data_IF_011853386782
#
_entry.id   IF_011853386782
#
_cell.length_a   1.000
_cell.length_b   1.000
_cell.length_c   1.000
_cell.angle_alpha   90.00
_cell.angle_beta   90.00
_cell.angle_gamma   90.00
#
_symmetry.space_group_name_H-M   'P 1'
#
loop_
_entity.id
_entity.type
_entity.pdbx_description
1 polymer ?
#
# COMPACT_ATOMS: atom_id res chain seq x y z
N UNK A 1 -85.15 -0.80 81.94
CA UNK A 1 -83.47 -0.80 82.29
C UNK A 1 -82.96 -1.10 80.80
N UNK A 2 -83.74 -1.42 79.83
CA UNK A 2 -83.49 -2.33 78.61
C UNK A 2 -82.25 -1.10 77.51
N UNK A 3 -83.26 0.01 77.63
CA UNK A 3 -83.18 1.02 76.26
C UNK A 3 -81.82 1.88 76.58
N UNK A 4 -81.17 1.96 77.90
CA UNK A 4 -79.98 2.68 78.23
C UNK A 4 -78.48 1.31 77.72
N UNK A 5 -78.86 0.09 78.19
CA UNK A 5 -77.61 -0.90 77.37
C UNK A 5 -77.51 -0.81 76.07
N UNK A 6 -78.37 -0.45 74.70
CA UNK A 6 -78.66 -0.76 73.77
C UNK A 6 -78.15 0.61 73.18
N UNK A 7 -77.84 1.67 73.89
CA UNK A 7 -77.19 3.29 73.79
C UNK A 7 -75.98 2.97 74.03
N UNK A 8 -75.15 2.32 75.24
CA UNK A 8 -73.92 1.74 75.33
C UNK A 8 -73.44 0.91 75.02
N UNK A 9 -73.58 0.07 74.20
CA UNK A 9 -73.26 -0.87 73.02
C UNK A 9 -72.72 -0.11 71.70
N UNK A 10 -74.10 0.47 71.50
CA UNK A 10 -73.89 1.33 70.44
C UNK A 10 -73.14 2.39 70.54
N UNK A 11 -72.47 3.17 71.35
CA UNK A 11 -71.38 3.76 71.29
C UNK A 11 -70.07 3.30 71.77
N UNK A 12 -69.56 2.26 72.51
CA UNK A 12 -68.43 1.56 72.65
C UNK A 12 -68.32 0.43 71.17
N UNK A 13 -69.22 0.51 69.91
CA UNK A 13 -69.41 -0.11 68.79
C UNK A 13 -68.81 1.14 67.95
N UNK A 14 -69.12 2.49 68.06
CA UNK A 14 -68.27 3.54 67.39
C UNK A 14 -66.86 3.98 67.79
N UNK A 15 -66.59 3.35 69.15
CA UNK A 15 -65.28 3.61 69.44
C UNK A 15 -64.14 2.77 69.05
N UNK A 16 -64.74 1.80 68.49
CA UNK A 16 -63.73 0.43 67.86
C UNK A 16 -63.90 1.02 66.33
N UNK A 17 -64.60 1.87 65.59
CA UNK A 17 -64.74 1.76 64.04
C UNK A 17 -63.27 3.31 63.91
N UNK A 18 -63.11 3.97 65.38
CA UNK A 18 -62.62 5.15 65.21
C UNK A 18 -60.90 5.13 65.45
N UNK A 19 -60.25 3.58 65.18
CA UNK A 19 -58.62 3.30 65.54
C UNK A 19 -58.27 3.27 64.14
N UNK A 20 -58.70 2.89 63.04
CA UNK A 20 -58.23 2.78 61.94
C UNK A 20 -57.97 3.83 60.52
N UNK A 21 -57.03 4.99 60.91
CA UNK A 21 -56.92 6.33 60.26
C UNK A 21 -55.61 6.53 60.41
N UNK A 22 -55.28 5.64 59.28
CA UNK A 22 -53.61 5.84 58.33
C UNK A 22 -54.03 5.71 56.92
N UNK A 23 -54.28 6.26 56.44
CA UNK A 23 -54.34 6.20 54.49
C UNK A 23 -54.23 7.48 53.69
N UNK A 24 -53.24 8.51 54.23
CA UNK A 24 -53.27 9.61 53.47
C UNK A 24 -52.12 8.81 52.37
N UNK A 25 -53.01 9.60 50.72
CA UNK A 25 -52.07 9.33 49.64
C UNK A 25 -50.85 9.94 49.10
N UNK A 26 -50.80 11.41 50.62
CA UNK A 26 -49.25 11.89 50.51
C UNK A 26 -47.94 10.84 51.59
N UNK A 27 -48.32 9.79 52.19
CA UNK A 27 -47.47 9.22 52.76
C UNK A 27 -47.22 8.06 52.03
N UNK A 28 -47.78 7.67 51.21
CA UNK A 28 -47.07 6.44 49.95
C UNK A 28 -45.85 7.50 48.99
N UNK A 29 -46.31 8.46 48.77
CA UNK A 29 -45.26 9.06 47.49
C UNK A 29 -44.11 9.57 48.38
N UNK A 30 -44.26 9.91 49.69
CA UNK A 30 -43.08 10.51 50.12
C UNK A 30 -41.95 9.25 50.47
N UNK A 31 -42.62 8.10 50.85
CA UNK A 31 -41.78 6.61 50.91
C UNK A 31 -41.54 6.66 50.03
N UNK A 32 -42.15 6.43 48.55
CA UNK A 32 -41.47 6.07 47.47
C UNK A 32 -40.43 7.10 46.78
N UNK A 33 -40.08 8.34 47.26
CA UNK A 33 -39.15 9.09 47.19
C UNK A 33 -37.74 8.63 47.99
N UNK A 34 -38.15 8.59 49.20
CA UNK A 34 -37.30 8.30 50.44
C UNK A 34 -36.32 6.78 50.18
N UNK A 35 -37.58 5.98 49.35
CA UNK A 35 -37.00 4.89 48.91
C UNK A 35 -35.72 4.81 47.89
N UNK A 36 -36.50 5.16 46.93
CA UNK A 36 -35.71 6.00 45.32
C UNK A 36 -34.35 6.06 45.91
N UNK A 37 -34.50 7.29 46.66
CA UNK A 37 -33.58 8.05 47.02
C UNK A 37 -32.43 7.11 48.21
N UNK A 38 -32.90 5.96 48.94
CA UNK A 38 -31.78 4.98 49.65
C UNK A 38 -31.32 4.34 48.99
N UNK A 39 -32.18 3.65 47.47
CA UNK A 39 -31.83 2.63 46.44
C UNK A 39 -30.75 3.51 45.55
N UNK A 40 -30.52 4.79 45.47
CA UNK A 40 -29.86 5.62 44.49
C UNK A 40 -28.49 5.27 44.79
N UNK A 41 -28.46 5.82 47.00
CA UNK A 41 -27.77 5.68 47.87
C UNK A 41 -26.76 4.19 47.59
N UNK A 42 -27.40 3.01 47.94
CA UNK A 42 -27.06 1.89 47.48
C UNK A 42 -26.43 1.64 46.52
N UNK A 43 -26.64 2.07 45.76
CA UNK A 43 -26.32 1.95 44.01
C UNK A 43 -24.90 2.50 44.10
N UNK A 44 -24.77 3.71 44.63
CA UNK A 44 -23.67 4.57 44.67
C UNK A 44 -22.60 4.38 46.08
N UNK A 45 -22.62 3.33 46.88
CA UNK A 45 -21.71 2.95 48.41
C UNK A 45 -20.83 1.58 47.14
N UNK A 46 -20.04 1.72 48.44
CA UNK A 46 -18.75 0.86 47.56
C UNK A 46 -19.62 -0.35 47.29
N UNK A 47 -20.35 -0.75 48.24
CA UNK A 47 -20.79 -2.13 48.26
C UNK A 47 -21.61 -2.72 47.09
N UNK A 48 -22.38 -1.53 46.75
CA UNK A 48 -23.26 -1.20 45.31
C UNK A 48 -22.06 -1.60 44.23
N UNK A 49 -21.32 -0.76 44.24
CA UNK A 49 -20.45 -0.49 42.57
C UNK A 49 -19.25 -2.12 43.07
N UNK A 50 -19.01 -1.88 43.82
CA UNK A 50 -18.26 -4.03 44.24
C UNK A 50 -19.84 -5.23 43.34
N UNK A 51 -20.72 -5.12 44.09
CA UNK A 51 -21.91 -6.04 43.84
C UNK A 51 -22.07 -5.85 42.18
N UNK A 52 -22.31 -4.78 41.64
CA UNK A 52 -22.13 -4.29 40.22
C UNK A 52 -21.09 -4.66 39.36
N UNK A 53 -19.23 -4.61 39.61
CA UNK A 53 -18.60 -4.91 39.45
C UNK A 53 -18.31 -6.66 39.49
N UNK A 54 -18.85 -7.01 40.20
CA UNK A 54 -18.96 -9.11 40.15
C UNK A 54 -19.76 -9.28 39.35
N UNK A 55 -21.24 -8.69 39.15
CA UNK A 55 -22.40 -9.29 38.28
C UNK A 55 -21.59 -9.01 36.93
N UNK A 56 -21.11 -7.62 37.12
CA UNK A 56 -20.36 -7.49 35.34
C UNK A 56 -18.82 -8.66 35.05
N UNK A 57 -18.10 -9.13 36.20
CA UNK A 57 -17.09 -10.18 35.87
C UNK A 57 -17.73 -11.63 35.20
N UNK A 58 -19.03 -11.76 35.80
CA UNK A 58 -19.66 -12.71 34.93
C UNK A 58 -19.80 -12.89 33.47
N UNK A 59 -19.77 -13.83 32.88
CA UNK A 59 -19.34 -14.70 31.33
C UNK A 59 -20.85 -14.37 30.82
N UNK A 60 -21.74 -14.52 31.89
CA UNK A 60 -23.40 -14.33 31.44
C UNK A 60 -23.95 -13.06 30.81
N UNK A 61 -23.41 -12.21 31.57
CA UNK A 61 -23.69 -10.34 31.65
C UNK A 61 -22.69 -10.00 30.49
N UNK A 62 -21.53 -10.24 30.30
CA UNK A 62 -20.55 -9.92 29.59
C UNK A 62 -21.68 -10.35 28.20
N UNK A 63 -21.68 -11.57 27.87
CA UNK A 63 -22.41 -11.68 26.67
C UNK A 63 -23.59 -11.46 26.39
N UNK A 64 -24.48 -10.71 27.54
CA UNK A 64 -25.72 -9.93 27.21
C UNK A 64 -24.88 -8.10 26.97
N UNK A 65 -23.82 -8.28 27.58
CA UNK A 65 -23.63 -6.71 27.30
C UNK A 65 -22.91 -6.88 25.65
N UNK A 66 -23.42 -7.82 24.41
CA UNK A 66 -22.61 -7.99 23.51
C UNK A 66 -23.27 -6.71 22.55
N UNK A 67 -22.23 -5.59 22.45
CA UNK A 67 -21.81 -4.81 21.40
C UNK A 67 -22.73 -5.09 20.22
N UNK A 68 -23.67 -3.69 20.75
CA UNK A 68 -24.87 -3.19 19.51
C UNK A 68 -23.86 -3.59 18.29
N UNK A 69 -24.13 -4.05 16.98
CA UNK A 69 -23.70 -4.27 16.25
C UNK A 69 -23.15 -3.03 15.16
N UNK A 70 -24.01 -1.77 15.21
CA UNK A 70 -23.91 -0.45 14.66
C UNK A 70 -22.50 0.59 15.22
N UNK A 71 -22.48 0.22 16.79
CA UNK A 71 -21.69 1.08 17.87
C UNK A 71 -20.27 0.40 17.61
N UNK A 72 -20.24 -0.83 17.19
CA UNK A 72 -18.98 -1.56 16.93
C UNK A 72 -18.42 -1.65 15.61
N UNK A 73 -19.53 -1.36 14.61
CA UNK A 73 -18.49 -1.40 13.33
C UNK A 73 -18.48 0.33 13.18
N UNK A 74 -18.94 1.17 13.58
CA UNK A 74 -18.71 2.50 13.92
C UNK A 74 -17.41 2.68 14.53
N UNK A 75 -17.10 2.27 15.80
CA UNK A 75 -15.86 2.30 16.73
C UNK A 75 -14.90 1.63 16.08
N UNK A 76 -14.86 0.31 14.98
CA UNK A 76 -14.20 -0.46 14.33
C UNK A 76 -13.37 0.67 13.02
N UNK A 77 -14.54 1.70 12.35
CA UNK A 77 -14.47 1.97 11.37
C UNK A 77 -13.64 3.58 11.40
N UNK A 78 -13.66 3.59 13.01
CA UNK A 78 -13.26 5.27 13.26
C UNK A 78 -12.17 4.62 13.51
N UNK A 79 -11.46 3.29 14.25
CA UNK A 79 -10.37 2.98 14.39
C UNK A 79 -9.10 2.79 14.00
N UNK A 80 -9.81 2.14 12.91
CA UNK A 80 -9.15 1.62 11.58
C UNK A 80 -9.14 2.91 10.47
N UNK A 81 -9.70 3.92 10.68
CA UNK A 81 -9.80 4.66 9.55
C UNK A 81 -9.39 6.09 9.80
N UNK A 82 -9.05 6.35 11.40
CA UNK A 82 -8.59 7.83 11.65
C UNK A 82 -6.88 7.39 11.64
N UNK A 83 -6.50 8.67 11.81
CA UNK A 83 -5.09 8.76 11.76
C UNK A 83 -4.27 7.91 12.97
N UNK A 84 -4.80 7.66 14.31
CA UNK A 84 -4.33 6.83 15.05
C UNK A 84 -4.20 5.34 13.81
N UNK A 85 -4.84 4.73 14.01
CA UNK A 85 -5.25 3.29 12.72
C UNK A 85 -4.17 3.61 11.59
N UNK A 86 -4.07 4.90 10.74
CA UNK A 86 -3.01 5.19 9.99
C UNK A 86 -1.64 4.96 10.68
N UNK A 87 -1.33 5.46 11.84
CA UNK A 87 -0.05 4.96 12.53
C UNK A 87 -0.16 4.10 12.85
N UNK A 88 -0.84 3.47 13.46
CA UNK A 88 -1.06 1.81 13.92
C UNK A 88 -0.57 0.74 12.81
N UNK A 89 -0.96 0.98 11.69
CA UNK A 89 -1.15 -0.07 9.99
C UNK A 89 0.62 0.47 9.62
N UNK A 90 0.89 1.46 10.19
CA UNK A 90 2.28 2.24 9.73
C UNK A 90 3.28 1.78 10.66
N UNK A 91 3.09 1.24 11.88
CA UNK A 91 3.67 0.67 12.96
C UNK A 91 3.94 -0.85 12.57
N UNK A 92 3.03 -1.41 12.42
CA UNK A 92 2.63 -3.39 12.24
C UNK A 92 3.61 -2.98 10.47
N UNK A 93 3.53 -2.11 9.62
CA UNK A 93 4.17 -2.43 8.49
C UNK A 93 5.62 -2.42 8.43
N UNK A 94 6.27 -1.95 9.43
CA UNK A 94 7.38 -1.54 9.74
C UNK A 94 8.11 -2.95 10.48
N UNK A 95 7.20 -3.71 11.22
CA UNK A 95 7.62 -5.01 11.95
C UNK A 95 8.00 -6.03 10.63
N UNK A 96 9.03 -6.63 11.26
CA UNK A 96 9.68 -7.65 10.67
C UNK A 96 8.84 -8.88 10.46
N UNK A 97 8.23 -9.38 11.49
CA UNK A 97 7.75 -10.54 12.02
C UNK A 97 6.17 -10.40 11.26
N UNK A 98 5.32 -9.00 11.88
CA UNK A 98 4.02 -9.05 10.51
C UNK A 98 4.24 -9.38 9.39
N UNK A 99 5.28 -8.51 8.64
CA UNK A 99 5.79 -8.21 7.43
C UNK A 99 5.42 -10.04 6.61
N UNK A 100 6.38 -11.05 7.54
CA UNK A 100 6.42 -11.84 7.38
C UNK A 100 5.80 -12.63 7.07
N UNK A 101 4.48 -12.98 8.36
CA UNK A 101 3.36 -13.23 7.85
C UNK A 101 2.45 -13.08 7.08
N UNK A 102 2.58 -11.79 6.89
CA UNK A 102 1.09 -11.07 5.78
C UNK A 102 1.90 -11.03 4.15
N UNK A 103 3.05 -11.04 4.06
CA UNK A 103 3.75 -10.93 2.62
C UNK A 103 2.98 -12.71 1.76
N UNK A 104 2.94 -13.79 2.18
CA UNK A 104 2.56 -14.95 1.65
C UNK A 104 1.16 -14.75 1.51
N UNK A 105 0.37 -13.73 2.65
CA UNK A 105 -1.41 -13.77 1.91
C UNK A 105 -1.26 -12.74 1.16
N UNK A 106 -0.45 -11.86 0.79
CA UNK A 106 -0.75 -10.87 -0.54
C UNK A 106 -0.24 -11.35 -2.01
N UNK A 107 0.98 -12.75 -1.76
CA UNK A 107 1.58 -12.93 -2.82
C UNK A 107 1.19 -13.44 -4.02
N UNK A 108 -0.14 -14.23 -3.74
CA UNK A 108 -1.38 -14.63 -5.03
C UNK A 108 -1.83 -13.36 -6.00
N UNK A 109 -2.45 -13.10 -4.95
CA UNK A 109 -2.66 -11.12 -5.35
C UNK A 109 -2.09 -10.40 -5.86
N UNK A 110 -1.15 -10.21 -5.50
CA UNK A 110 0.10 -9.38 -6.15
C UNK A 110 0.82 -9.71 -7.40
N UNK A 111 1.02 -10.71 -7.73
CA UNK A 111 1.21 -11.45 -8.77
C UNK A 111 0.69 -11.96 -9.68
N UNK A 112 -0.79 -12.02 -9.44
CA UNK A 112 -1.73 -12.10 -10.34
C UNK A 112 -1.58 -10.35 -10.65
N UNK A 113 -2.17 -9.41 -9.93
CA UNK A 113 -2.22 -7.86 -10.42
C UNK A 113 -1.08 -7.67 -11.15
N UNK A 114 0.16 -7.96 -10.72
CA UNK A 114 1.84 -7.71 -11.53
C UNK A 114 1.59 -8.33 -13.29
N UNK A 115 1.07 -9.61 -13.27
CA UNK A 115 0.94 -10.38 -14.29
C UNK A 115 -0.21 -9.40 -15.12
N UNK A 116 -1.25 -9.02 -14.68
CA UNK A 116 -2.36 -8.08 -15.41
C UNK A 116 -1.48 -6.88 -15.95
N UNK A 117 -1.11 -6.02 -15.16
CA UNK A 117 -0.23 -4.71 -15.21
C UNK A 117 0.56 -4.95 -16.35
N UNK A 118 1.51 -6.24 -16.25
CA UNK A 118 2.39 -6.44 -17.54
C UNK A 118 1.59 -6.64 -19.06
N UNK A 119 0.16 -6.67 -18.66
CA UNK A 119 -0.56 -6.51 -20.61
C UNK A 119 -0.69 -4.99 -20.32
N UNK A 120 -0.92 -4.61 -19.48
CA UNK A 120 -1.28 -2.99 -20.03
C UNK A 120 -0.53 -1.88 -20.52
N UNK A 121 -1.04 -1.31 -21.46
CA UNK A 121 -0.32 -0.51 -22.42
C UNK A 121 0.51 0.14 -21.22
N UNK A 122 0.02 1.19 -20.58
CA UNK A 122 0.81 2.10 -19.53
C UNK A 122 1.42 1.37 -18.76
N UNK A 123 1.49 0.21 -18.38
CA UNK A 123 2.10 -0.35 -17.14
C UNK A 123 3.52 -0.99 -18.37
N UNK A 124 3.44 -1.02 -19.66
CA UNK A 124 4.77 -1.40 -20.56
C UNK A 124 5.29 -0.09 -20.57
N UNK A 125 4.89 1.03 -21.26
CA UNK A 125 5.41 2.03 -21.64
C UNK A 125 6.43 2.39 -20.57
N UNK A 126 5.78 2.35 -19.22
CA UNK A 126 7.06 2.62 -17.86
C UNK A 126 7.78 1.48 -17.71
N UNK A 127 7.83 0.28 -18.19
CA UNK A 127 8.86 -0.62 -18.31
C UNK A 127 9.88 -0.38 -19.36
N UNK A 128 9.62 0.16 -20.66
CA UNK A 128 10.03 0.42 -21.88
C UNK A 128 11.16 1.10 -21.60
N UNK A 129 10.53 2.70 -20.71
CA UNK A 129 11.06 3.80 -20.27
C UNK A 129 12.43 3.41 -19.33
N UNK A 130 12.18 2.53 -18.01
CA UNK A 130 12.75 1.88 -17.23
C UNK A 130 13.92 0.66 -18.09
N UNK A 131 13.74 0.10 -19.46
CA UNK A 131 14.67 -0.73 -19.77
C UNK A 131 15.58 0.86 -20.85
N UNK A 132 15.65 1.44 -20.81
CA UNK A 132 16.15 2.77 -21.51
C UNK A 132 17.30 3.77 -20.42
N UNK A 133 17.21 3.01 -19.48
CA UNK A 133 18.11 3.85 -18.18
C UNK A 133 19.38 3.26 -18.71
N UNK A 134 20.76 3.70 -18.80
CA UNK A 134 22.22 3.93 -18.50
C UNK A 134 22.83 2.34 -18.50
N UNK A 135 22.52 1.88 -17.63
CA UNK A 135 22.87 0.64 -16.98
C UNK A 135 22.60 -0.62 -17.74
N UNK A 136 21.17 -0.57 -18.26
CA UNK A 136 20.97 -1.86 -19.03
C UNK A 136 21.22 -1.19 -19.93
N UNK A 137 21.56 -0.29 -20.83
CA UNK A 137 21.67 -0.31 -22.24
C UNK A 137 23.61 -0.62 -22.04
N UNK A 138 23.87 -0.77 -20.88
CA UNK A 138 25.27 -1.46 -20.99
C UNK A 138 25.34 -2.34 -20.83
N UNK A 139 24.43 -3.27 -19.99
CA UNK A 139 24.37 -4.76 -20.57
C UNK A 139 23.75 -5.12 -21.65
N UNK A 140 23.00 -4.58 -22.93
CA UNK A 140 22.75 -4.82 -23.95
C UNK A 140 23.96 -4.78 -25.16
N UNK A 141 24.51 -3.73 -24.46
CA UNK A 141 25.60 -3.67 -25.66
C UNK A 141 26.91 -4.83 -24.97
N UNK A 142 27.17 -5.28 -23.74
CA UNK A 142 27.73 -6.37 -23.69
C UNK A 142 27.19 -7.55 -24.13
N UNK A 143 25.80 -7.54 -24.30
CA UNK A 143 25.48 -8.88 -25.19
C UNK A 143 25.60 -9.12 -26.70
N UNK A 144 24.84 -7.53 -26.77
CA UNK A 144 25.84 -7.45 -28.45
C UNK A 144 27.10 -8.02 -28.87
N UNK A 145 28.30 -7.55 -27.88
CA UNK A 145 29.50 -7.96 -27.72
C UNK A 145 29.82 -9.33 -27.82
N UNK A 146 29.03 -10.01 -27.18
CA UNK A 146 29.06 -11.20 -26.68
C UNK A 146 29.52 -12.07 -28.01
N UNK A 147 30.50 -13.29 -27.70
CA UNK A 147 30.81 -14.58 -28.88
C UNK A 147 29.62 -14.98 -29.38
N UNK A 148 28.16 -15.37 -28.90
CA UNK A 148 26.74 -15.87 -29.41
C UNK A 148 26.61 -14.68 -30.53
N UNK A 149 26.50 -13.01 -30.39
CA UNK A 149 26.02 -12.82 -31.37
C UNK A 149 26.57 -12.10 -31.87
N UNK A 150 28.10 -12.07 -32.36
CA UNK A 150 29.41 -12.19 -33.03
C UNK A 150 29.22 -13.18 -34.11
N UNK A 151 28.98 -14.56 -33.51
CA UNK A 151 28.67 -15.69 -34.81
C UNK A 151 27.84 -15.60 -35.85
N UNK A 152 25.90 -14.68 -35.11
CA UNK A 152 25.20 -14.56 -36.09
C UNK A 152 25.83 -13.45 -36.40
N UNK A 153 25.99 -12.12 -36.16
CA UNK A 153 26.63 -11.01 -37.10
C UNK A 153 27.75 -11.35 -38.00
N UNK A 154 28.78 -12.48 -38.01
CA UNK A 154 29.42 -12.76 -38.89
C UNK A 154 28.23 -13.56 -39.83
N UNK A 155 27.56 -14.35 -39.29
CA UNK A 155 26.96 -15.06 -40.86
C UNK A 155 25.90 -14.10 -41.63
N UNK A 156 25.55 -13.21 -40.71
CA UNK A 156 24.68 -12.08 -41.26
C UNK A 156 25.67 -11.21 -42.26
N UNK A 157 26.52 -11.13 -42.03
CA UNK A 157 27.20 -10.17 -43.07
C UNK A 157 28.06 -10.83 -44.23
N UNK A 158 28.17 -12.30 -43.96
CA UNK A 158 28.57 -13.71 -44.90
C UNK A 158 26.88 -13.64 -46.05
N UNK A 159 26.14 -13.77 -45.43
CA UNK A 159 24.92 -13.64 -46.27
C UNK A 159 24.83 -12.12 -47.17
N UNK A 160 25.10 -11.01 -46.27
CA UNK A 160 24.75 -9.79 -47.25
C UNK A 160 25.36 -9.73 -47.97
N UNK A 161 27.02 -9.89 -48.12
CA UNK A 161 27.59 -10.06 -48.94
C UNK A 161 27.73 -10.90 -50.17
N UNK A 162 27.13 -11.84 -49.20
CA UNK A 162 26.43 -12.42 -50.83
C UNK A 162 25.33 -13.06 -51.45
N UNK A 163 24.45 -11.78 -50.90
CA UNK A 163 23.16 -11.24 -51.72
C UNK A 163 23.94 -10.82 -53.41
N UNK A 164 23.11 -10.64 -54.23
CA UNK A 164 23.34 -10.50 -55.44
C UNK A 164 23.38 -9.14 -55.83
N UNK A 165 22.56 -8.53 -55.21
CA UNK A 165 22.33 -6.96 -55.17
C UNK A 165 23.89 -6.34 -54.24
N UNK A 166 24.25 -6.54 -53.44
CA UNK A 166 25.23 -6.39 -53.11
C UNK A 166 26.52 -6.27 -53.32
N UNK A 167 26.77 -7.94 -54.21
CA UNK A 167 27.52 -8.18 -55.16
C UNK A 167 27.76 -7.19 -56.55
N UNK A 168 26.73 -6.93 -56.67
CA UNK A 168 26.35 -6.25 -58.28
C UNK A 168 27.03 -4.68 -57.93
N UNK A 169 26.49 -4.06 -56.86
CA UNK A 169 26.71 -2.85 -55.91
C UNK A 169 28.52 -2.72 -55.83
N UNK A 170 28.72 -3.59 -55.03
CA UNK A 170 29.91 -3.52 -55.03
C UNK A 170 30.95 -3.87 -55.74
N UNK A 171 30.81 -4.64 -56.94
CA UNK A 171 31.53 -4.69 -58.16
C UNK A 171 31.31 -3.38 -59.05
N UNK A 172 30.69 -2.65 -59.34
CA UNK A 172 30.26 -1.25 -59.81
C UNK A 172 30.99 -0.43 -58.86
N UNK A 173 30.94 -0.06 -57.91
CA UNK A 173 31.98 0.59 -57.24
C UNK A 173 33.38 0.07 -57.36
N UNK A 174 33.89 -1.40 -57.56
CA UNK A 174 35.13 -1.34 -57.52
C UNK A 174 35.45 -1.07 -58.86
N UNK A 175 34.55 -1.42 -60.09
CA UNK A 175 34.67 -0.91 -61.60
C UNK A 175 35.35 0.53 -61.43
N UNK A 176 33.96 1.38 -61.38
CA UNK A 176 34.43 2.61 -60.95
C UNK A 176 35.65 2.98 -60.02
N UNK A 177 35.93 2.86 -59.24
CA UNK A 177 37.31 3.25 -58.57
C UNK A 177 38.48 2.54 -59.53
N UNK A 178 38.40 1.32 -60.23
CA UNK A 178 39.54 0.74 -61.43
C UNK A 178 39.61 1.83 -62.64
N UNK A 179 38.43 2.35 -63.08
CA UNK A 179 38.51 3.74 -63.72
C UNK A 179 38.83 5.17 -63.46
N UNK A 180 39.31 5.19 -62.17
CA UNK A 180 39.07 6.77 -61.50
C UNK A 180 40.47 6.58 -61.52
N UNK A 181 41.43 5.18 -61.04
CA UNK A 181 42.63 5.12 -61.01
C UNK A 181 43.37 4.66 -62.64
N UNK A 182 42.74 4.08 -63.68
CA UNK A 182 43.26 4.14 -64.51
C UNK A 182 43.31 5.93 -65.29
N UNK A 183 42.33 6.87 -65.02
CA UNK A 183 42.07 7.74 -65.46
C UNK A 183 43.31 8.67 -64.92
N UNK A 184 43.57 8.55 -63.65
CA UNK A 184 44.93 9.56 -62.90
C UNK A 184 46.58 8.56 -63.18
N UNK A 185 46.77 7.47 -63.79
CA UNK A 185 47.86 6.73 -64.74
C UNK A 185 47.82 7.08 -65.92
N UNK A 186 46.48 6.98 -66.72
CA UNK A 186 46.62 8.09 -68.30
C UNK A 186 46.65 9.28 -68.26
N UNK A 187 47.05 10.32 -67.26
CA UNK A 187 46.24 11.61 -66.84
C UNK A 187 48.15 12.00 -66.08
N UNK A 188 48.83 11.13 -66.23
CA UNK A 188 50.21 11.75 -65.58
C UNK A 188 51.26 11.17 -66.41
N UNK A 189 51.23 11.87 -67.38
CA UNK A 189 52.44 11.83 -68.31
C UNK A 189 52.82 13.08 -69.25
N UNK A 190 53.21 13.96 -68.83
CA UNK A 190 54.33 15.21 -69.25
C UNK A 190 54.71 16.44 -68.71
N UNK A 191 55.64 16.85 -67.92
CA UNK A 191 56.53 17.78 -67.52
C UNK A 191 57.75 17.29 -66.39
N UNK A 192 58.28 17.29 -66.74
CA UNK A 192 59.56 18.22 -67.12
C UNK A 192 60.58 18.31 -65.89
N UNK A 193 61.22 18.17 -65.47
CA UNK A 193 62.06 18.45 -64.30
C UNK A 193 62.85 19.80 -64.38
N UNK A 194 63.01 20.26 -63.13
CA UNK A 194 63.82 21.45 -62.95
C UNK A 194 63.27 21.80 -61.18
N UNK A 195 64.83 21.09 -60.04
CA UNK A 195 65.98 21.64 -60.29
C UNK A 195 65.99 22.66 -58.95
N UNK A 196 66.96 22.28 -57.84
CA UNK A 196 67.28 23.21 -56.77
C UNK A 196 66.65 22.68 -55.83
N UNK A 197 67.54 21.96 -54.27
CA UNK A 197 68.28 22.72 -53.17
C UNK A 197 66.98 23.54 -52.46
N UNK A 198 66.94 23.27 -51.40
CA UNK A 198 67.35 24.15 -49.89
C UNK A 198 67.34 23.17 -49.14
N UNK A 199 68.31 23.28 -48.41
CA UNK A 199 67.84 22.42 -46.79
C UNK A 199 67.67 23.18 -46.01
N UNK A 200 66.81 23.18 -44.89
CA UNK A 200 67.27 22.68 -43.28
C UNK A 200 66.24 22.50 -42.61
N UNK A 201 67.53 22.13 -41.59
CA UNK A 201 67.00 21.78 -39.82
C UNK A 201 65.78 22.47 -39.44
N UNK A 202 65.08 21.33 -38.74
CA UNK A 202 65.37 21.55 -36.92
C UNK A 202 64.34 20.33 -36.30
N UNK A 203 64.45 18.95 -35.84
CA UNK A 203 64.28 19.28 -34.41
C UNK A 203 63.42 19.22 -33.41
N UNK A 204 62.73 18.10 -33.44
CA UNK A 204 62.65 17.72 -31.60
C UNK A 204 62.07 18.83 -30.18
N UNK A 205 60.95 18.54 -30.32
CA UNK A 205 60.37 18.94 -28.88
C UNK A 205 59.05 17.72 -28.84
N UNK A 206 59.30 16.54 -28.32
CA UNK A 206 59.46 15.74 -26.75
C UNK A 206 57.12 16.66 -26.16
N UNK A 207 57.16 15.43 -26.41
CA UNK A 207 56.49 15.58 -24.85
C UNK A 207 55.53 16.35 -24.20
N UNK A 208 54.45 16.90 -24.13
CA UNK A 208 53.69 16.89 -22.57
C UNK A 208 52.39 17.31 -23.12
N UNK A 209 51.37 16.28 -22.63
CA UNK A 209 50.11 16.41 -21.94
C UNK A 209 49.24 15.21 -22.17
#
# INVERSE_FOLDING_TARGET
MIKGWYVLCLLLLFFLLAGCTVNSPEAEQADYEETKKMLVDILKTDDGKTAIREVMQDPSMQQMMTLDAPTVSSAVQESLFSEKGKEFWTKLFTDSSFIQEFTPVLKEEQTKLLKGLMKDAEYQKMMIDLYKNPEMTEQFVTVLKGQKFREHLETTIKETLNNPSFKADMTEELLKAADEMQQQENGGGDSGGDGEQQQNQNQDSQSAQ
#
